data_IF_067712777752
#
_entry.id   IF_067712777752
#
_cell.length_a   1.000
_cell.length_b   1.000
_cell.length_c   1.000
_cell.angle_alpha   90.00
_cell.angle_beta   90.00
_cell.angle_gamma   90.00
#
_symmetry.space_group_name_H-M   'P 1'
#
loop_
_entity.id
_entity.type
_entity.pdbx_description
1 polymer ?
#
# COMPACT_ATOMS: atom_id res chain seq x y z
N UNK A 1 -21.71 -10.51 -9.14
CA UNK A 1 -20.23 -9.90 -10.25
C UNK A 1 -20.35 -8.54 -9.95
N UNK A 2 -19.02 -8.11 -9.82
CA UNK A 2 -19.23 -6.28 -9.25
C UNK A 2 -19.52 -5.54 -10.13
N UNK A 3 -20.65 -5.66 -11.52
CA UNK A 3 -20.95 -4.72 -11.97
C UNK A 3 -20.28 -4.46 -13.49
N UNK A 4 -18.38 -4.71 -13.56
CA UNK A 4 -17.64 -4.54 -14.49
C UNK A 4 -17.61 -5.78 -15.66
N UNK A 5 -16.78 -5.17 -16.45
CA UNK A 5 -16.13 -5.97 -17.73
C UNK A 5 -15.17 -7.17 -17.40
N UNK A 6 -14.87 -8.36 -17.81
CA UNK A 6 -13.44 -9.21 -17.82
C UNK A 6 -13.37 -9.45 -19.15
N UNK A 7 -11.91 -9.31 -19.47
CA UNK A 7 -11.80 -10.04 -21.05
C UNK A 7 -10.39 -10.10 -21.36
N UNK A 8 -9.82 -10.71 -22.17
CA UNK A 8 -8.54 -11.37 -22.19
C UNK A 8 -7.89 -11.17 -23.90
N UNK A 9 -6.67 -10.30 -24.23
CA UNK A 9 -6.11 -10.51 -25.01
C UNK A 9 -4.65 -11.36 -25.53
N UNK A 10 -4.73 -12.11 -26.32
CA UNK A 10 -3.76 -13.39 -26.27
C UNK A 10 -3.54 -13.64 -28.31
N UNK A 11 -2.31 -13.57 -28.35
CA UNK A 11 -1.54 -13.75 -29.63
C UNK A 11 -0.54 -15.20 -28.86
N UNK A 12 -0.36 -16.33 -30.12
CA UNK A 12 0.35 -17.40 -29.62
C UNK A 12 1.63 -16.83 -29.89
N UNK A 13 2.71 -17.41 -29.08
CA UNK A 13 4.44 -16.64 -29.05
C UNK A 13 4.68 -15.50 -28.55
N UNK A 14 3.66 -14.50 -28.25
CA UNK A 14 3.58 -13.24 -28.02
C UNK A 14 3.02 -13.19 -26.53
N UNK A 15 2.23 -13.97 -26.00
CA UNK A 15 1.58 -13.95 -24.23
C UNK A 15 0.16 -13.48 -24.74
N UNK A 16 -0.03 -13.27 -22.84
CA UNK A 16 -1.30 -13.20 -23.09
C UNK A 16 -1.45 -11.63 -22.18
N UNK A 17 -2.63 -10.86 -22.08
CA UNK A 17 -2.92 -9.45 -21.22
C UNK A 17 -4.46 -9.91 -20.64
N UNK A 18 -4.64 -9.97 -19.53
CA UNK A 18 -6.00 -10.20 -19.06
C UNK A 18 -5.94 -8.85 -18.26
N UNK A 19 -7.59 -8.88 -18.44
CA UNK A 19 -8.17 -6.78 -18.13
C UNK A 19 -9.01 -7.45 -17.65
N UNK A 20 -9.46 -6.44 -16.12
CA UNK A 20 -10.47 -5.90 -15.84
C UNK A 20 -11.62 -4.44 -15.90
N UNK A 21 -12.54 -4.31 -15.83
CA UNK A 21 -13.10 -2.82 -15.55
C UNK A 21 -14.12 -3.14 -13.95
N UNK A 22 -14.10 -2.28 -13.72
CA UNK A 22 -15.38 -1.68 -12.24
C UNK A 22 -15.53 -0.33 -12.39
N UNK A 23 -17.17 -0.34 -12.23
CA UNK A 23 -17.83 0.64 -12.38
C UNK A 23 -17.30 1.82 -10.87
N UNK A 24 -16.79 2.54 -11.58
CA UNK A 24 -16.30 3.57 -10.07
C UNK A 24 -17.33 4.98 -10.11
N UNK A 25 -17.72 5.32 -8.22
CA UNK A 25 -18.56 5.90 -8.07
C UNK A 25 -17.93 6.90 -7.60
N UNK A 26 -17.29 8.17 -7.75
CA UNK A 26 -16.51 8.52 -7.19
C UNK A 26 -17.29 9.85 -6.17
N UNK A 27 -17.54 8.98 -4.89
CA UNK A 27 -17.72 10.17 -3.61
C UNK A 27 -16.55 11.28 -3.80
N UNK A 28 -17.62 12.51 -3.77
CA UNK A 28 -16.19 13.81 -3.45
C UNK A 28 -16.60 13.81 -2.11
N UNK A 29 -15.91 13.27 -1.29
CA UNK A 29 -15.29 13.61 0.22
C UNK A 29 -15.64 15.34 0.78
N UNK A 30 -16.37 15.34 1.07
CA UNK A 30 -16.43 16.92 1.93
C UNK A 30 -15.76 16.42 3.18
N UNK A 31 -14.70 16.01 3.19
CA UNK A 31 -13.92 16.34 4.35
C UNK A 31 -13.04 17.47 4.39
N UNK A 32 -13.50 18.09 4.49
CA UNK A 32 -12.76 19.22 5.74
C UNK A 32 -11.98 18.62 6.64
N UNK A 33 -10.66 18.06 6.40
CA UNK A 33 -9.36 17.81 7.50
C UNK A 33 -9.23 19.12 8.20
N UNK A 34 -10.16 18.82 9.07
CA UNK A 34 -9.86 19.40 10.72
C UNK A 34 -8.25 19.17 10.21
N UNK A 35 -7.52 20.28 9.90
CA UNK A 35 -5.93 20.11 10.12
C UNK A 35 -5.94 20.16 11.62
N UNK A 36 -5.67 18.92 12.31
CA UNK A 36 -4.87 18.49 13.46
C UNK A 36 -4.10 19.04 13.66
N UNK A 37 -3.88 20.22 14.08
CA UNK A 37 -2.39 21.42 15.03
C UNK A 37 -2.01 20.50 15.87
N UNK A 38 -0.83 19.41 15.42
CA UNK A 38 -0.22 18.42 16.00
C UNK A 38 0.95 17.50 14.97
N UNK A 39 1.72 18.04 13.86
CA UNK A 39 2.95 17.09 14.06
C UNK A 39 3.33 18.47 13.03
N UNK A 40 4.62 18.80 13.36
CA UNK A 40 5.77 18.84 11.66
C UNK A 40 5.63 18.00 10.73
N UNK A 41 5.45 18.30 9.55
CA UNK A 41 5.63 17.06 8.58
C UNK A 41 6.68 16.74 9.00
N UNK A 42 6.77 15.18 8.74
CA UNK A 42 8.10 14.59 8.83
C UNK A 42 9.51 15.22 8.29
N UNK A 43 10.35 15.67 8.79
CA UNK A 43 10.95 16.67 8.05
C UNK A 43 12.50 15.70 7.39
N UNK A 44 11.96 15.82 5.94
CA UNK A 44 12.82 14.62 5.53
C UNK A 44 14.46 14.83 5.84
N UNK A 45 14.45 14.02 6.59
CA UNK A 45 16.03 13.61 6.86
C UNK A 45 15.82 12.50 6.99
N UNK A 46 17.57 12.00 5.97
CA UNK A 46 17.78 11.06 4.93
C UNK A 46 16.81 9.60 5.35
N UNK A 47 16.49 8.90 4.74
CA UNK A 47 15.53 7.81 4.72
C UNK A 47 15.93 7.02 5.87
N UNK A 48 14.59 7.28 6.94
CA UNK A 48 14.83 6.60 7.73
C UNK A 48 14.54 5.22 7.46
N UNK A 49 14.90 4.11 8.07
CA UNK A 49 14.17 2.78 8.24
C UNK A 49 13.25 2.45 9.30
N UNK A 50 12.53 1.86 8.81
CA UNK A 50 11.64 1.43 10.40
C UNK A 50 11.29 -0.12 9.98
N UNK A 51 11.76 -1.14 10.94
CA UNK A 51 10.75 -2.29 11.21
C UNK A 51 9.47 -2.15 11.77
N UNK A 52 8.90 -3.70 10.98
CA UNK A 52 7.43 -3.69 10.84
C UNK A 52 7.42 -4.92 11.64
N UNK A 53 6.73 -5.60 12.86
CA UNK A 53 6.65 -6.81 13.46
C UNK A 53 5.09 -7.34 12.96
N UNK A 54 5.17 -7.71 11.98
CA UNK A 54 3.61 -8.38 11.54
C UNK A 54 3.60 -9.33 11.12
N UNK A 55 2.80 -10.20 11.72
CA UNK A 55 2.70 -11.57 11.24
C UNK A 55 1.60 -11.76 9.98
N UNK A 56 0.69 -10.97 9.92
CA UNK A 56 -0.53 -10.81 8.75
C UNK A 56 0.06 -10.02 7.57
N UNK A 57 -0.02 -10.88 6.35
CA UNK A 57 0.01 -10.11 5.27
C UNK A 57 -0.63 -8.95 4.65
N UNK A 58 -1.94 -8.50 5.32
CA UNK A 58 -3.02 -7.99 4.34
C UNK A 58 -2.67 -6.56 5.56
N UNK A 59 -2.04 -6.73 6.65
CA UNK A 59 -1.69 -5.94 7.82
C UNK A 59 -0.60 -5.09 7.65
N UNK A 60 0.10 -6.24 7.44
CA UNK A 60 2.20 -5.62 7.05
C UNK A 60 1.69 -4.46 5.44
N UNK A 61 0.96 -4.80 4.16
CA UNK A 61 1.19 -4.68 3.19
C UNK A 61 0.29 -2.92 3.03
N UNK A 62 -0.84 -2.91 4.02
CA UNK A 62 -1.18 -1.89 4.31
C UNK A 62 -0.41 -0.71 4.90
N UNK A 63 0.35 -1.61 6.49
CA UNK A 63 1.71 -0.16 6.75
C UNK A 63 2.51 -0.12 6.21
N UNK A 64 3.18 -0.82 5.36
CA UNK A 64 3.82 -0.75 4.32
C UNK A 64 3.46 0.28 3.20
N UNK A 65 2.00 0.42 2.81
CA UNK A 65 1.52 1.23 1.87
C UNK A 65 1.50 2.87 2.36
N UNK A 66 1.23 3.04 3.66
CA UNK A 66 1.69 4.50 4.59
C UNK A 66 3.04 4.69 4.91
N UNK A 67 3.50 4.02 5.14
CA UNK A 67 5.29 3.78 5.72
C UNK A 67 5.90 4.66 4.32
N UNK A 68 5.34 3.76 3.13
CA UNK A 68 6.18 4.05 1.71
C UNK A 68 5.89 5.58 1.43
N UNK A 69 4.75 6.10 0.96
CA UNK A 69 4.41 7.42 0.94
C UNK A 69 5.16 8.26 1.87
N UNK A 70 5.71 8.16 2.85
CA UNK A 70 5.99 8.92 3.76
C UNK A 70 8.03 8.84 3.44
N UNK A 71 8.74 7.99 2.00
CA UNK A 71 9.80 8.17 1.61
C UNK A 71 10.64 6.93 3.01
N UNK A 72 10.37 6.17 3.53
CA UNK A 72 10.80 5.38 4.51
C UNK A 72 11.25 4.38 3.97
N UNK A 73 12.24 3.46 4.16
CA UNK A 73 12.35 2.59 3.91
C UNK A 73 12.02 1.01 5.03
N UNK A 74 11.32 0.28 4.66
CA UNK A 74 10.13 -0.57 5.50
C UNK A 74 11.01 -2.18 5.47
N UNK A 75 11.61 -3.01 6.56
CA UNK A 75 11.85 -3.73 6.97
C UNK A 75 10.80 -4.97 7.51
N UNK A 76 10.44 -5.64 7.39
CA UNK A 76 9.38 -6.70 7.99
C UNK A 76 10.31 -7.99 8.81
N UNK A 77 9.17 -8.08 9.96
CA UNK A 77 9.81 -9.40 10.82
C UNK A 77 8.71 -10.26 10.83
N UNK A 78 7.74 -11.34 10.74
CA UNK A 78 6.58 -11.46 11.08
C UNK A 78 6.92 -12.26 12.55
N UNK A 79 7.53 -12.07 13.26
CA UNK A 79 7.63 -12.44 14.91
C UNK A 79 8.68 -11.24 15.85
N UNK A 80 8.21 -11.62 16.57
CA UNK A 80 9.48 -10.86 17.65
C UNK A 80 10.80 -11.83 17.83
N UNK A 81 11.00 -12.76 17.59
CA UNK A 81 12.29 -13.33 17.38
C UNK A 81 13.22 -12.96 15.97
N UNK A 82 12.16 -12.93 15.03
CA UNK A 82 12.93 -12.44 13.66
C UNK A 82 13.11 -10.88 14.26
N UNK A 83 12.24 -10.18 14.57
CA UNK A 83 12.73 -8.90 15.03
C UNK A 83 14.25 -8.41 15.34
N UNK A 84 14.85 -9.33 16.44
CA UNK A 84 15.47 -9.39 17.12
C UNK A 84 17.12 -9.70 16.18
N UNK A 85 16.90 -10.58 15.24
CA UNK A 85 17.91 -11.31 14.57
C UNK A 85 18.28 -10.81 13.21
N UNK A 86 17.35 -9.52 13.34
CA UNK A 86 17.45 -8.41 11.48
C UNK A 86 18.62 -7.42 11.73
#
# INVERSE_FOLDING_TARGET
MLGGKIWLESEQGKGSTLFFSLPFRSVKSSKEQKKQKGSEPFKSHPLHTVLVVEDEETSFLYLKEILYRNKLKVIRAVNGEEAINL
#
